data_IF_100300156297
#
_entry.id   IF_100300156297
#
_cell.length_a   1.000
_cell.length_b   1.000
_cell.length_c   1.000
_cell.angle_alpha   90.00
_cell.angle_beta   90.00
_cell.angle_gamma   90.00
#
_symmetry.space_group_name_H-M   'P 1'
#
loop_
_entity.id
_entity.type
_entity.pdbx_description
1 polymer ?
#
# COMPACT_ATOMS: atom_id res chain seq x y z
N UNK A 1 -11.95 23.99 -33.05
CA UNK A 1 -12.86 25.12 -32.15
C UNK A 1 -11.77 26.17 -31.36
N UNK A 2 -11.58 27.35 -32.21
CA UNK A 2 -10.13 28.31 -32.10
C UNK A 2 -10.42 29.38 -31.19
N UNK A 3 -10.09 28.97 -29.58
CA UNK A 3 -10.18 30.56 -29.01
C UNK A 3 -8.93 30.79 -28.61
N UNK A 4 -8.94 32.49 -29.26
CA UNK A 4 -8.13 33.37 -29.67
C UNK A 4 -8.37 33.89 -27.94
N UNK A 5 -7.10 33.95 -27.10
CA UNK A 5 -7.01 34.63 -26.00
C UNK A 5 -6.46 35.64 -26.55
N UNK A 6 -6.73 36.91 -27.08
CA UNK A 6 -6.47 38.76 -26.80
C UNK A 6 -6.32 39.12 -25.39
N UNK A 7 -4.85 39.30 -25.25
CA UNK A 7 -4.83 40.63 -24.66
C UNK A 7 -5.82 41.17 -23.33
N UNK A 8 -5.47 40.79 -21.88
CA UNK A 8 -5.27 42.07 -21.33
C UNK A 8 -4.16 41.93 -20.29
N UNK A 9 -2.64 42.80 -20.65
CA UNK A 9 -1.59 43.44 -19.57
C UNK A 9 -1.99 43.47 -18.74
N UNK A 10 -2.49 43.29 -17.33
CA UNK A 10 -2.38 43.82 -16.17
C UNK A 10 -1.43 43.42 -15.04
N UNK A 11 -0.37 44.02 -14.60
CA UNK A 11 0.76 44.18 -14.07
C UNK A 11 0.57 43.74 -12.77
N UNK A 12 1.99 42.94 -12.62
CA UNK A 12 2.46 43.02 -11.56
C UNK A 12 1.55 41.97 -10.19
N UNK A 13 0.96 40.95 -10.56
CA UNK A 13 0.94 39.82 -9.04
C UNK A 13 1.55 38.14 -9.53
N UNK A 14 2.44 37.94 -9.82
CA UNK A 14 3.00 36.24 -9.55
C UNK A 14 1.82 35.95 -8.77
N UNK A 15 0.74 35.44 -9.00
CA UNK A 15 0.08 34.13 -7.94
C UNK A 15 0.75 33.08 -8.09
N UNK A 16 2.12 32.42 -7.64
CA UNK A 16 2.94 31.52 -7.44
C UNK A 16 1.96 30.28 -6.92
N UNK A 17 1.43 29.83 -7.53
CA UNK A 17 0.40 28.45 -6.58
C UNK A 17 1.52 27.72 -5.77
N UNK A 18 2.27 27.72 -4.79
CA UNK A 18 2.69 26.79 -4.13
C UNK A 18 2.28 25.94 -4.33
N UNK A 19 2.49 24.94 -5.04
CA UNK A 19 2.51 22.87 -4.91
C UNK A 19 3.00 22.68 -4.00
N UNK A 20 2.44 22.31 -2.38
CA UNK A 20 3.10 22.07 -1.44
C UNK A 20 3.50 20.19 -1.63
N UNK A 21 4.82 19.99 -1.96
CA UNK A 21 4.87 19.17 -2.20
C UNK A 21 4.72 18.08 -0.98
N UNK A 22 4.43 16.85 -1.16
CA UNK A 22 3.97 15.90 0.05
C UNK A 22 5.08 15.67 0.85
N UNK A 23 5.13 16.16 1.71
CA UNK A 23 6.12 16.23 2.86
C UNK A 23 6.56 15.10 3.46
N UNK A 24 6.87 13.50 3.44
CA UNK A 24 7.18 12.65 4.10
C UNK A 24 7.07 12.85 5.49
N UNK A 25 5.93 13.17 6.03
CA UNK A 25 5.83 13.38 7.81
C UNK A 25 6.70 12.22 8.32
N UNK A 26 7.72 12.69 9.44
CA UNK A 26 8.77 11.78 10.30
C UNK A 26 7.86 12.00 11.30
N UNK A 27 6.31 11.04 11.58
CA UNK A 27 6.00 11.09 12.49
C UNK A 27 6.81 10.62 13.84
N UNK A 28 6.59 10.80 15.23
CA UNK A 28 7.20 10.87 16.19
C UNK A 28 7.21 9.67 16.88
N UNK A 29 8.27 9.23 17.43
CA UNK A 29 7.82 7.21 17.69
C UNK A 29 7.17 7.25 18.97
N UNK A 30 6.09 7.07 18.67
CA UNK A 30 5.21 7.30 20.14
C UNK A 30 5.82 6.26 21.16
N UNK A 31 5.94 6.21 22.35
CA UNK A 31 6.78 5.77 22.97
C UNK A 31 5.45 4.82 24.06
N UNK A 32 4.35 4.90 23.99
CA UNK A 32 3.30 4.46 24.67
C UNK A 32 3.87 3.09 24.95
N UNK A 33 3.32 2.02 25.59
CA UNK A 33 3.64 0.67 25.82
C UNK A 33 2.47 -0.16 24.76
N UNK A 34 2.93 -1.04 24.02
CA UNK A 34 2.20 -1.59 23.39
C UNK A 34 3.13 -2.12 21.96
N UNK A 35 2.64 -2.82 21.16
CA UNK A 35 3.00 -3.10 19.49
C UNK A 35 2.55 -2.42 18.74
N UNK A 36 3.13 -1.71 17.86
CA UNK A 36 2.40 -0.56 17.01
C UNK A 36 2.53 -1.55 15.70
N UNK A 37 1.97 -0.28 14.62
CA UNK A 37 1.77 -0.44 13.47
C UNK A 37 2.84 -0.16 13.01
N UNK A 38 4.19 -1.15 11.94
CA UNK A 38 5.11 -0.88 11.41
C UNK A 38 5.05 0.36 10.27
N UNK A 39 6.17 0.88 10.02
CA UNK A 39 6.16 1.80 9.03
C UNK A 39 6.81 1.12 7.68
N UNK A 40 6.52 1.45 6.67
CA UNK A 40 7.01 0.94 5.09
C UNK A 40 8.38 0.88 4.80
N UNK A 41 8.96 -0.12 4.82
CA UNK A 41 10.41 0.06 4.82
C UNK A 41 10.65 -0.33 2.86
N UNK A 42 11.55 1.12 2.85
CA UNK A 42 12.06 0.96 0.97
C UNK A 42 12.24 0.19 0.60
N UNK A 43 13.23 -0.56 0.97
CA UNK A 43 13.87 -1.73 -0.11
C UNK A 43 12.74 -2.71 -0.66
N UNK A 44 12.24 -3.19 0.95
CA UNK A 44 10.36 -4.18 0.90
C UNK A 44 9.38 -3.49 -0.22
N UNK A 45 9.40 -2.18 -0.22
CA UNK A 45 8.51 -1.66 -1.07
C UNK A 45 8.74 -1.74 -2.75
N UNK A 46 9.91 -1.63 -2.74
CA UNK A 46 10.31 -1.61 -3.68
C UNK A 46 10.50 -2.57 -4.60
N UNK A 47 10.55 -3.76 -3.82
CA UNK A 47 10.76 -5.25 -3.98
C UNK A 47 9.42 -6.30 -3.72
N UNK A 48 8.31 -5.33 -3.57
CA UNK A 48 7.06 -5.74 -3.04
C UNK A 48 6.67 -7.20 -3.80
N UNK A 49 6.68 -8.00 -3.47
CA UNK A 49 5.82 -9.53 -4.23
C UNK A 49 4.43 -9.22 -4.60
N UNK A 50 4.66 -9.76 -5.55
CA UNK A 50 2.90 -9.44 -6.82
C UNK A 50 2.83 -10.41 -7.85
N UNK A 51 1.81 -11.58 -6.90
CA UNK A 51 2.09 -12.51 -7.30
C UNK A 51 0.50 -13.08 -8.36
N UNK A 52 -0.69 -12.47 -8.30
CA UNK A 52 -1.65 -12.59 -8.67
C UNK A 52 -2.31 -10.95 -8.31
N UNK A 53 -2.91 -10.39 -9.74
CA UNK A 53 -4.33 -9.16 -9.81
C UNK A 53 -5.35 -9.92 -9.84
N UNK A 54 -6.41 -8.68 -9.14
CA UNK A 54 -7.53 -9.00 -9.37
C UNK A 54 -8.05 -7.25 -9.40
N UNK A 55 -8.56 -7.25 -10.42
CA UNK A 55 -10.11 -5.56 -10.30
C UNK A 55 -8.64 -4.53 -9.94
N UNK A 56 -7.29 -4.27 -10.53
CA UNK A 56 -6.56 -3.07 -10.16
C UNK A 56 -6.10 -3.28 -8.54
N UNK A 57 -6.33 -4.41 -7.75
CA UNK A 57 -5.42 -4.92 -6.86
C UNK A 57 -3.99 -5.78 -7.46
N UNK A 58 -2.99 -5.82 -6.88
CA UNK A 58 -2.08 -6.69 -6.61
C UNK A 58 -1.77 -7.68 -5.14
N UNK A 59 -2.00 -8.71 -5.02
CA UNK A 59 -1.91 -9.52 -3.86
C UNK A 59 -0.73 -10.75 -3.87
N UNK A 60 -0.34 -11.01 -2.59
CA UNK A 60 0.38 -11.76 -2.38
C UNK A 60 0.31 -12.79 -1.44
N UNK A 61 0.57 -13.98 -1.22
CA UNK A 61 0.61 -14.74 -0.18
C UNK A 61 1.68 -15.40 0.39
N UNK A 62 1.87 -14.45 2.03
CA UNK A 62 2.86 -14.79 3.10
C UNK A 62 3.59 -16.14 2.57
N UNK A 63 3.01 -16.93 3.08
CA UNK A 63 3.50 -18.32 2.34
C UNK A 63 4.47 -18.61 1.10
N UNK A 64 4.45 -17.79 0.20
CA UNK A 64 4.98 -17.98 -0.58
C UNK A 64 5.82 -17.25 -1.15
N UNK A 65 6.42 -16.07 0.10
CA UNK A 65 7.76 -15.14 -0.22
C UNK A 65 8.67 -16.05 0.91
N UNK A 66 9.88 -16.82 0.34
CA UNK A 66 10.60 -17.35 0.87
C UNK A 66 10.81 -17.50 2.97
N UNK A 67 11.12 -15.69 3.17
CA UNK A 67 11.49 -15.01 4.42
C UNK A 67 10.47 -15.22 5.40
N UNK A 68 9.12 -15.11 4.55
CA UNK A 68 7.84 -15.89 5.43
C UNK A 68 7.22 -17.12 5.39
N UNK A 69 7.76 -17.96 5.15
CA UNK A 69 7.40 -19.41 4.46
C UNK A 69 7.28 -20.24 5.82
N UNK A 70 6.30 -20.57 6.20
CA UNK A 70 5.72 -21.22 7.35
C UNK A 70 5.44 -20.27 9.05
N UNK A 71 6.15 -19.11 8.64
CA UNK A 71 5.64 -18.19 9.71
C UNK A 71 4.13 -18.04 9.86
N UNK A 72 3.73 -18.58 11.79
CA UNK A 72 2.67 -18.69 12.22
C UNK A 72 2.79 -17.16 12.80
N UNK A 73 1.80 -16.08 12.42
CA UNK A 73 2.01 -14.66 13.26
C UNK A 73 0.53 -14.55 13.62
N UNK A 74 0.68 -13.42 14.56
CA UNK A 74 -0.95 -13.24 15.09
C UNK A 74 -1.08 -11.67 13.92
N UNK A 75 -2.47 -11.52 14.22
CA UNK A 75 -3.33 -10.38 13.53
C UNK A 75 -2.35 -9.21 13.42
N UNK A 76 -1.88 -8.46 14.15
CA UNK A 76 -1.25 -7.46 13.91
C UNK A 76 -0.14 -7.37 13.49
N UNK A 77 0.98 -8.64 13.61
CA UNK A 77 1.93 -8.90 13.20
C UNK A 77 1.88 -9.19 11.65
N UNK A 78 0.89 -9.91 10.95
CA UNK A 78 0.50 -10.29 9.76
C UNK A 78 0.22 -8.44 9.08
N UNK A 79 -0.49 -7.85 9.89
CA UNK A 79 -0.71 -6.37 9.25
C UNK A 79 0.70 -6.00 9.20
N UNK A 80 1.59 -5.87 9.71
CA UNK A 80 3.11 -5.03 10.21
C UNK A 80 3.68 -5.64 8.83
N UNK A 81 4.07 -6.99 8.69
CA UNK A 81 4.00 -7.60 7.54
C UNK A 81 3.30 -6.93 6.50
N UNK A 82 2.47 -6.74 6.51
CA UNK A 82 2.23 -6.40 4.64
C UNK A 82 2.26 -4.80 4.65
N UNK A 83 2.61 -4.05 5.25
CA UNK A 83 2.97 -2.72 5.95
C UNK A 83 4.38 -1.86 5.32
N UNK A 84 4.86 -3.07 5.78
CA UNK A 84 6.83 -3.13 5.39
C UNK A 84 6.72 -2.86 3.95
N UNK A 85 5.80 -3.78 3.16
CA UNK A 85 6.07 -3.79 1.65
C UNK A 85 5.04 -2.87 1.16
N UNK A 86 5.13 -1.71 1.73
CA UNK A 86 3.95 -0.98 1.12
C UNK A 86 2.75 -1.48 0.70
N UNK A 87 2.09 -2.17 1.81
CA UNK A 87 0.51 -3.03 1.20
C UNK A 87 0.19 -3.02 2.30
N UNK A 88 -1.42 -3.46 2.31
CA UNK A 88 -2.48 -3.75 3.23
C UNK A 88 -2.78 -5.12 3.19
N UNK A 89 -2.88 -5.75 5.17
CA UNK A 89 -3.63 -6.82 5.08
C UNK A 89 -4.85 -6.83 4.31
N UNK A 90 -4.98 -8.15 3.68
CA UNK A 90 -6.50 -8.34 2.40
C UNK A 90 -7.81 -7.99 3.30
N UNK A 91 -8.20 -7.01 2.30
CA UNK A 91 -10.11 -7.06 2.63
C UNK A 91 -10.73 -7.85 1.73
N UNK A 92 -11.25 -8.05 2.22
CA UNK A 92 -12.73 -8.90 1.04
C UNK A 92 -13.70 -7.89 0.52
N UNK A 93 -14.13 -7.36 -0.58
CA UNK A 93 -15.09 -6.52 -0.62
C UNK A 93 -16.61 -7.21 -1.59
N UNK A 94 -16.03 -8.17 -2.15
CA UNK A 94 -17.13 -8.76 -2.88
C UNK A 94 -16.98 -10.14 -3.11
N UNK A 95 -17.71 -10.97 -3.44
CA UNK A 95 -17.41 -12.31 -3.56
C UNK A 95 -16.72 -13.20 -4.16
N UNK A 96 -16.58 -12.59 -5.46
CA UNK A 96 -15.38 -12.98 -6.54
C UNK A 96 -14.24 -13.26 -5.65
N UNK A 97 -13.96 -12.20 -5.05
CA UNK A 97 -12.67 -11.84 -3.97
C UNK A 97 -12.37 -13.14 -3.10
N UNK A 98 -13.69 -13.21 -2.45
CA UNK A 98 -13.36 -14.06 -1.49
C UNK A 98 -13.38 -15.50 -2.52
N UNK A 99 -14.32 -15.56 -2.83
CA UNK A 99 -14.23 -17.12 -4.09
C UNK A 99 -12.77 -17.41 -4.25
N UNK A 100 -11.95 -16.61 -4.96
CA UNK A 100 -11.07 -16.63 -5.15
C UNK A 100 -9.32 -16.48 -3.97
N UNK A 101 -10.01 -15.97 -2.82
CA UNK A 101 -8.88 -15.99 -1.92
C UNK A 101 -8.79 -17.33 -1.22
N UNK A 102 -10.50 -17.81 -0.94
CA UNK A 102 -10.63 -19.28 -0.34
C UNK A 102 -10.00 -20.30 -1.48
N UNK A 103 -10.03 -20.03 -2.86
CA UNK A 103 -9.39 -20.97 -3.29
C UNK A 103 -7.73 -20.95 -3.43
N UNK A 104 -6.89 -20.04 -3.04
CA UNK A 104 -5.77 -19.64 -2.79
C UNK A 104 -5.60 -20.38 -1.98
N UNK A 105 -6.34 -20.16 -0.40
CA UNK A 105 -5.85 -21.04 0.99
C UNK A 105 -5.84 -22.40 0.45
N UNK A 106 -6.92 -22.77 -0.20
CA UNK A 106 -7.21 -24.31 -0.34
C UNK A 106 -5.49 -25.03 -0.96
N UNK A 107 -5.21 -24.86 -2.25
CA UNK A 107 -4.39 -24.45 -2.73
C UNK A 107 -3.27 -24.79 -2.34
N UNK A 108 -2.71 -23.87 -1.40
CA UNK A 108 -1.50 -23.15 -0.29
C UNK A 108 -1.49 -23.79 0.85
N UNK A 109 -2.90 -24.29 0.98
CA UNK A 109 -2.89 -25.22 2.29
C UNK A 109 -2.29 -26.63 2.31
N UNK A 110 -0.84 -26.78 3.04
CA UNK A 110 -0.29 -27.85 3.96
C UNK A 110 -1.30 -27.87 4.94
N UNK A 111 -1.99 -28.17 4.49
CA UNK A 111 -3.11 -29.28 5.85
C UNK A 111 -2.66 -30.39 6.56
#
# INVERSE_FOLDING_TARGET
MRVTCAVVVTALSCIIFKFDSAQAQTRPVSNRPGRFLSLPNPQKCANRPKQFFFRGHNYFFSGHVPELAGRKVDWLDGRNICREYCMDLVSMETQEENNMIFRLIQQSSII
#
